data_IF_802224285272
#
_entry.id   IF_802224285272
#
_cell.length_a   1.000
_cell.length_b   1.000
_cell.length_c   1.000
_cell.angle_alpha   90.00
_cell.angle_beta   90.00
_cell.angle_gamma   90.00
#
_symmetry.space_group_name_H-M   'P 1'
#
loop_
_entity.id
_entity.type
_entity.pdbx_description
1 polymer ?
#
# COMPACT_ATOMS: atom_id res chain seq x y z
N UNK A 1 26.26 -2.56 9.66
CA UNK A 1 26.89 -3.25 8.35
C UNK A 1 25.33 -3.74 7.63
N UNK A 2 25.08 -2.79 6.68
CA UNK A 2 23.06 -3.20 6.08
C UNK A 2 23.46 -4.39 5.33
N UNK A 3 22.74 -5.32 5.47
CA UNK A 3 21.87 -6.28 5.08
C UNK A 3 21.40 -6.50 3.83
N UNK A 4 22.08 -7.45 2.56
CA UNK A 4 20.98 -7.13 1.35
C UNK A 4 20.32 -8.56 2.15
N UNK A 5 19.18 -8.17 1.57
CA UNK A 5 17.98 -9.23 1.62
C UNK A 5 16.38 -8.63 0.96
N UNK A 6 16.47 -9.79 0.46
CA UNK A 6 14.52 -9.42 0.00
C UNK A 6 14.17 -9.87 0.87
N UNK A 7 13.30 -8.73 1.13
CA UNK A 7 11.95 -8.66 1.82
C UNK A 7 10.87 -9.41 1.45
N UNK A 8 10.40 -9.82 1.89
CA UNK A 8 8.72 -10.34 1.93
C UNK A 8 7.24 -9.24 2.87
N UNK A 9 6.42 -8.69 1.78
CA UNK A 9 5.51 -7.54 2.19
C UNK A 9 4.52 -8.23 1.89
N UNK A 10 3.36 -7.96 2.22
CA UNK A 10 1.88 -7.63 2.12
C UNK A 10 1.07 -6.24 2.03
N UNK A 11 0.97 -6.15 1.15
CA UNK A 11 -0.18 -4.72 1.33
C UNK A 11 -1.56 -4.77 0.00
N UNK A 12 -2.42 -3.72 0.52
CA UNK A 12 -3.71 -3.24 0.82
C UNK A 12 -3.89 -2.36 -0.09
N UNK A 13 -4.53 -2.87 -1.05
CA UNK A 13 -5.66 -1.79 -2.42
C UNK A 13 -6.97 -2.01 -1.80
N UNK A 14 -6.99 -0.53 -1.09
CA UNK A 14 -8.68 -0.30 -1.03
C UNK A 14 -9.14 0.76 -1.52
N UNK A 15 -10.01 0.74 -1.79
CA UNK A 15 -10.97 1.12 -3.16
C UNK A 15 -12.39 2.24 -2.21
N UNK A 16 -12.66 3.47 -2.09
CA UNK A 16 -13.38 4.30 -1.99
C UNK A 16 -14.40 3.97 -2.17
N UNK A 17 -16.20 4.66 -1.98
CA UNK A 17 -17.06 3.98 -3.01
C UNK A 17 -17.05 5.23 -3.99
N UNK A 18 -16.10 6.50 -4.10
CA UNK A 18 -16.32 7.28 -4.78
C UNK A 18 -15.20 6.92 -6.12
N UNK A 19 -13.99 6.21 -5.78
CA UNK A 19 -13.20 6.25 -6.62
C UNK A 19 -11.63 6.35 -5.82
N UNK A 20 -11.39 6.52 -5.38
CA UNK A 20 -10.20 6.85 -4.73
C UNK A 20 -9.38 5.83 -3.68
N UNK A 21 -8.21 5.36 -4.15
CA UNK A 21 -7.16 4.65 -3.35
C UNK A 21 -6.27 4.87 -2.21
N UNK A 22 -6.45 3.94 -1.27
CA UNK A 22 -5.50 4.66 0.27
C UNK A 22 -4.06 4.27 -0.15
N UNK A 23 -3.03 5.16 0.15
CA UNK A 23 -1.60 5.67 0.22
C UNK A 23 -1.14 6.45 0.89
N UNK A 24 0.22 6.14 1.31
CA UNK A 24 1.22 7.06 1.91
C UNK A 24 2.02 8.27 0.85
N UNK A 25 1.96 9.47 0.91
CA UNK A 25 3.34 9.80 0.52
C UNK A 25 4.24 9.65 0.74
N UNK A 26 5.68 9.65 -0.03
CA UNK A 26 6.52 9.58 0.29
C UNK A 26 7.55 10.47 -0.64
N UNK A 27 8.87 10.89 -0.42
CA UNK A 27 9.57 11.38 -0.77
C UNK A 27 10.98 10.86 -1.39
N UNK A 28 11.79 10.77 -2.66
CA UNK A 28 13.51 10.34 -2.73
C UNK A 28 14.04 11.52 -3.41
N UNK A 29 14.64 12.10 -1.99
CA UNK A 29 15.54 13.16 -2.61
C UNK A 29 16.47 12.91 -3.46
N UNK A 30 17.27 11.89 -3.63
CA UNK A 30 17.92 11.49 -4.55
C UNK A 30 17.76 12.02 -6.02
N UNK A 31 16.18 10.57 -6.30
CA UNK A 31 16.13 11.36 -7.78
C UNK A 31 15.25 12.07 -7.69
N UNK A 32 14.95 13.27 -6.97
CA UNK A 32 14.29 13.98 -6.98
C UNK A 32 12.40 13.99 -6.78
N UNK A 33 11.79 12.78 -6.19
CA UNK A 33 11.11 12.49 -6.76
C UNK A 33 9.72 12.29 -5.84
N UNK A 34 8.55 12.49 -5.79
CA UNK A 34 7.06 12.03 -4.83
C UNK A 34 7.33 10.92 -5.54
N UNK A 35 6.38 10.45 -4.47
CA UNK A 35 5.88 8.84 -4.79
C UNK A 35 4.69 8.26 -3.65
N UNK A 36 3.67 7.69 -3.88
CA UNK A 36 3.09 7.09 -3.10
C UNK A 36 2.86 5.66 -2.74
N UNK A 37 2.52 4.96 -1.31
CA UNK A 37 2.93 3.68 -1.30
C UNK A 37 2.17 3.39 -0.50
N UNK A 38 1.65 2.00 -0.95
CA UNK A 38 0.22 1.52 -0.72
C UNK A 38 0.55 1.02 0.96
N UNK A 39 -0.70 0.78 1.67
CA UNK A 39 -0.29 0.35 3.51
C UNK A 39 -0.32 -0.76 3.67
N UNK A 40 0.48 -1.84 4.40
CA UNK A 40 1.49 -2.68 4.70
C UNK A 40 2.57 -3.04 5.16
N UNK A 41 3.19 -3.90 5.20
CA UNK A 41 4.08 -4.22 5.55
C UNK A 41 4.90 -5.35 5.68
N UNK A 42 5.88 -5.94 6.71
CA UNK A 42 6.72 -6.78 6.56
C UNK A 42 6.03 -8.02 6.68
N UNK A 43 5.94 -9.34 6.00
CA UNK A 43 5.46 -10.30 6.45
C UNK A 43 6.60 -11.29 7.77
N UNK A 44 6.13 -11.25 8.89
CA UNK A 44 6.70 -11.92 9.79
C UNK A 44 6.60 -13.97 10.01
N UNK A 45 7.88 -14.27 9.96
CA UNK A 45 8.14 -15.81 10.34
C UNK A 45 6.88 -15.99 11.20
N UNK A 46 6.00 -16.93 10.40
CA UNK A 46 4.93 -18.18 11.34
C UNK A 46 3.80 -17.79 11.05
N UNK A 47 3.69 -16.01 10.11
CA UNK A 47 2.25 -15.34 9.61
C UNK A 47 2.31 -15.47 8.29
N UNK A 48 0.72 -15.71 8.17
CA UNK A 48 0.96 -15.73 6.24
C UNK A 48 0.72 -14.57 6.06
N UNK A 49 0.79 -14.30 4.63
CA UNK A 49 0.84 -12.81 4.16
C UNK A 49 -0.73 -11.95 4.17
N UNK A 50 -1.49 -12.34 4.20
CA UNK A 50 -3.05 -11.82 4.36
C UNK A 50 -3.09 -11.56 6.26
N UNK A 51 -2.50 -12.50 7.08
CA UNK A 51 -2.23 -12.17 8.45
C UNK A 51 -1.72 -11.16 8.69
N UNK A 52 0.12 -11.21 8.09
CA UNK A 52 0.20 -9.59 8.31
C UNK A 52 -0.12 -8.53 7.99
N UNK A 53 -1.33 -8.31 6.44
CA UNK A 53 -1.71 -7.45 6.48
C UNK A 53 -2.51 -6.75 6.97
N UNK A 54 -3.35 -7.66 7.68
CA UNK A 54 -4.17 -7.33 8.63
C UNK A 54 -3.57 -6.42 10.23
N UNK A 55 -2.71 -7.23 10.75
CA UNK A 55 -1.73 -6.28 11.72
C UNK A 55 -1.25 -5.46 11.09
N UNK A 56 -0.74 -5.22 9.79
CA UNK A 56 0.33 -3.60 9.73
C UNK A 56 -0.83 -2.92 9.59
N UNK A 57 -2.00 -2.80 8.79
CA UNK A 57 -3.21 -2.19 9.09
C UNK A 57 -3.74 -1.97 10.58
N UNK A 58 -3.51 -2.46 11.00
CA UNK A 58 -3.96 -2.47 13.05
C UNK A 58 -2.78 -1.59 13.56
N UNK A 59 -1.42 -1.74 12.92
CA UNK A 59 -0.54 -0.71 13.78
C UNK A 59 -0.24 0.26 13.21
N UNK A 60 -0.42 0.34 11.65
CA UNK A 60 -0.45 1.80 11.05
C UNK A 60 -1.56 2.75 11.36
N UNK A 61 -3.18 2.33 11.29
CA UNK A 61 -3.88 3.40 11.50
C UNK A 61 -5.11 2.94 12.07
N UNK A 62 -4.63 1.93 13.80
CA UNK A 62 -5.33 1.02 14.20
C UNK A 62 -6.79 1.16 13.66
N UNK A 63 -6.76 0.35 12.65
CA UNK A 63 -8.41 0.29 12.13
C UNK A 63 -7.88 -1.65 11.54
N UNK A 64 -9.17 -2.29 11.63
CA UNK A 64 -10.02 -3.49 11.62
C UNK A 64 -10.21 -3.51 10.24
N UNK A 65 -9.08 -4.37 9.17
CA UNK A 65 -9.45 -4.55 7.80
C UNK A 65 -9.57 -6.03 7.19
N UNK A 66 -11.01 -6.35 6.19
CA UNK A 66 -11.15 -7.30 5.87
C UNK A 66 -10.01 -7.65 4.55
N UNK A 67 -9.21 -9.02 4.99
CA UNK A 67 -8.37 -9.00 3.53
C UNK A 67 -9.56 -9.73 2.64
N UNK A 68 -9.54 -9.90 0.95
CA UNK A 68 -9.89 -10.66 0.38
C UNK A 68 -9.16 -10.90 -0.66
N UNK A 69 -9.32 -10.87 -1.73
CA UNK A 69 -8.55 -11.42 -3.07
C UNK A 69 -7.30 -11.17 -3.17
N UNK A 70 -6.06 -12.16 -3.22
CA UNK A 70 -5.01 -12.18 -3.26
C UNK A 70 -4.75 -11.27 -5.06
N UNK A 71 -4.34 -10.36 -5.51
CA UNK A 71 -4.55 -9.45 -6.88
C UNK A 71 -3.00 -9.87 -7.40
N UNK A 72 -2.24 -9.72 -6.89
CA UNK A 72 -1.35 -9.93 -7.43
C UNK A 72 -0.01 -10.04 -6.50
N UNK A 73 1.33 -11.13 -6.93
CA UNK A 73 2.59 -11.48 -6.48
C UNK A 73 3.60 -10.24 -7.20
N UNK A 74 4.21 -9.52 -6.44
CA UNK A 74 5.02 -8.74 -7.46
C UNK A 74 6.59 -8.90 -6.80
N UNK A 75 7.57 -9.04 -7.92
CA UNK A 75 8.59 -8.75 -7.58
C UNK A 75 9.26 -7.57 -7.55
N UNK A 76 9.75 -6.62 -6.66
CA UNK A 76 10.02 -5.41 -7.24
C UNK A 76 11.56 -4.89 -6.72
N UNK A 77 12.44 -4.89 -7.38
CA UNK A 77 13.93 -4.38 -7.13
C UNK A 77 13.49 -2.69 -7.30
N UNK A 78 14.00 -1.62 -6.72
CA UNK A 78 14.21 -0.64 -6.70
C UNK A 78 15.22 0.09 -6.10
N UNK A 79 15.52 1.66 -5.87
CA UNK A 79 16.61 2.46 -5.85
C UNK A 79 15.59 3.63 -5.01
N UNK A 80 15.94 3.19 -3.67
CA UNK A 80 15.50 4.50 -2.77
C UNK A 80 16.58 5.36 -1.66
N UNK A 81 16.21 6.66 -2.20
CA UNK A 81 17.75 7.38 -1.09
C UNK A 81 19.03 6.95 -1.77
N UNK A 82 19.13 6.28 -3.35
CA UNK A 82 20.84 5.93 -3.18
C UNK A 82 21.03 4.37 -3.22
N UNK A 83 20.26 3.72 -2.17
CA UNK A 83 19.99 2.53 -1.82
C UNK A 83 19.60 1.58 -1.98
N UNK A 84 19.63 0.32 -3.12
CA UNK A 84 18.87 -0.53 -3.91
C UNK A 84 18.57 -1.38 -2.53
N UNK A 85 17.03 -1.50 -2.81
CA UNK A 85 16.45 -2.77 -2.46
C UNK A 85 15.33 -3.94 -3.54
N UNK A 86 15.11 -4.93 -2.20
CA UNK A 86 14.50 -5.75 -3.17
C UNK A 86 13.31 -6.70 -2.48
N UNK A 87 12.20 -6.48 -3.08
CA UNK A 87 10.86 -7.27 -2.13
C UNK A 87 10.09 -8.02 -3.21
N UNK A 88 9.71 -8.85 -2.21
CA UNK A 88 8.25 -9.49 -2.94
C UNK A 88 6.87 -9.01 -2.56
N UNK A 89 6.31 -8.59 -2.79
CA UNK A 89 5.17 -7.67 -2.45
C UNK A 89 3.52 -8.82 -2.60
N UNK A 90 3.46 -9.55 -1.44
CA UNK A 90 1.59 -9.79 -2.02
C UNK A 90 0.20 -8.73 -1.71
N UNK A 91 -0.05 -8.62 -2.61
CA UNK A 91 -0.77 -7.28 -3.04
C UNK A 91 -2.43 -7.85 -2.98
N UNK A 92 -3.08 -7.47 -2.10
CA UNK A 92 -4.25 -8.13 -1.89
C UNK A 92 -5.77 -6.49 -2.05
N UNK A 93 -6.73 -7.30 -1.86
CA UNK A 93 -7.77 -6.27 -2.53
C UNK A 93 -8.45 -6.64 -0.61
N UNK A 94 -8.58 -5.47 0.00
CA UNK A 94 -8.91 -5.29 1.24
C UNK A 94 -10.31 -3.96 1.74
N UNK A 95 -11.03 -4.48 2.41
CA UNK A 95 -11.77 -3.15 2.96
C UNK A 95 -11.43 -2.63 4.39
N UNK A 96 -11.97 -1.67 4.46
CA UNK A 96 -11.79 -1.26 6.01
C UNK A 96 -13.20 -1.48 6.48
N UNK A 97 -13.36 -2.05 7.93
CA UNK A 97 -14.35 -2.53 8.58
C UNK A 97 -15.43 -1.15 8.77
N UNK A 98 -14.38 -0.36 9.58
CA UNK A 98 -15.18 1.02 9.99
C UNK A 98 -15.35 2.04 8.65
N UNK A 99 -16.62 1.79 8.31
CA UNK A 99 -16.80 2.92 6.95
C UNK A 99 -16.40 4.59 7.23
N UNK A 100 -16.37 4.85 8.68
CA UNK A 100 -15.81 5.87 9.15
C UNK A 100 -14.11 6.29 8.09
N UNK A 101 -13.59 5.57 8.17
CA UNK A 101 -12.37 5.70 7.11
C UNK A 101 -11.88 6.41 6.19
N UNK A 102 -13.47 6.11 5.63
CA UNK A 102 -13.53 6.23 3.90
C UNK A 102 -14.10 7.83 3.91
N UNK A 103 -14.03 8.39 5.02
CA UNK A 103 -14.30 10.18 5.04
C UNK A 103 -13.35 10.95 5.68
N UNK A 104 -12.49 10.27 5.57
CA UNK A 104 -11.32 11.06 6.26
C UNK A 104 -10.47 11.50 5.18
N UNK A 105 -10.03 12.67 5.04
CA UNK A 105 -8.89 12.89 4.05
C UNK A 105 -7.12 12.48 4.03
N UNK A 106 -7.34 12.42 5.60
CA UNK A 106 -6.01 12.65 6.18
C UNK A 106 -6.19 11.29 6.66
N UNK A 107 -4.96 10.58 7.18
CA UNK A 107 -5.20 9.38 8.17
C UNK A 107 -3.91 9.28 8.89
N UNK A 108 -3.91 9.73 10.15
CA UNK A 108 -2.22 10.17 10.36
C UNK A 108 -1.68 8.45 10.62
N UNK A 109 -0.62 7.99 10.65
CA UNK A 109 -0.04 6.47 10.52
C UNK A 109 0.53 7.13 12.08
N UNK A 110 0.77 5.89 12.63
CA UNK A 110 1.56 5.34 14.07
C UNK A 110 2.74 5.07 13.62
N UNK A 111 3.67 5.91 13.81
CA UNK A 111 4.89 5.84 13.25
C UNK A 111 5.90 6.78 14.30
N UNK A 112 7.15 5.75 15.11
CA UNK A 112 7.34 6.84 16.03
C UNK A 112 8.00 7.89 15.99
N UNK A 113 8.64 7.92 15.42
CA UNK A 113 9.66 9.35 14.68
C UNK A 113 9.54 10.08 13.48
N UNK A 114 8.00 10.07 13.11
CA UNK A 114 7.53 10.26 11.67
C UNK A 114 6.23 10.85 11.71
N UNK A 115 6.19 11.71 11.59
CA UNK A 115 4.91 12.20 10.85
C UNK A 115 4.38 11.63 9.79
N UNK A 116 3.51 10.75 9.39
CA UNK A 116 2.90 10.20 7.92
C UNK A 116 1.85 10.45 8.05
N UNK A 117 1.50 10.35 7.07
CA UNK A 117 -0.02 10.22 6.98
C UNK A 117 -0.75 9.43 5.68
N UNK A 118 -1.74 8.70 5.74
CA UNK A 118 -1.81 7.88 4.53
C UNK A 118 -3.12 8.70 3.58
N UNK A 119 -3.81 9.12 2.59
CA UNK A 119 -4.64 9.98 2.27
C UNK A 119 -5.00 8.76 0.77
N UNK A 120 -6.42 9.36 0.53
CA UNK A 120 -7.68 9.29 -0.47
C UNK A 120 -6.87 9.77 -1.65
N UNK A 121 -6.34 9.01 -2.45
CA UNK A 121 -5.99 9.59 -3.98
C UNK A 121 -6.63 9.14 -4.96
N UNK A 122 -7.12 10.14 -5.90
CA UNK A 122 -8.65 9.38 -7.24
C UNK A 122 -7.60 8.40 -8.10
N UNK A 123 -7.83 7.45 -8.02
CA UNK A 123 -7.63 6.51 -9.11
C UNK A 123 -7.73 6.92 -10.34
N UNK A 124 -8.20 7.80 -10.71
CA UNK A 124 -7.40 8.47 -12.68
C UNK A 124 -6.45 9.53 -12.10
N UNK A 125 -5.73 9.83 -11.03
CA UNK A 125 -4.86 10.02 -10.58
C UNK A 125 -3.43 9.12 -11.26
N UNK A 126 -3.43 8.09 -10.74
CA UNK A 126 -2.79 6.77 -10.83
C UNK A 126 -2.55 6.44 -12.43
N UNK A 127 -3.63 5.93 -13.17
CA UNK A 127 -3.83 5.65 -14.24
C UNK A 127 -3.71 6.70 -15.44
N UNK A 128 -4.07 8.10 -15.02
CA UNK A 128 -3.19 8.91 -16.05
C UNK A 128 -1.99 9.01 -15.70
N UNK A 129 -0.75 8.75 -15.16
CA UNK A 129 0.56 8.63 -14.80
C UNK A 129 1.02 10.31 -13.94
N UNK A 130 -0.43 11.02 -13.24
CA UNK A 130 0.16 12.29 -12.71
C UNK A 130 0.91 12.02 -11.27
N UNK A 131 0.64 10.62 -10.92
CA UNK A 131 1.17 10.19 -9.83
C UNK A 131 2.07 8.70 -9.65
N UNK A 132 3.47 8.54 -8.84
CA UNK A 132 3.84 7.63 -9.18
C UNK A 132 3.27 6.56 -7.60
N UNK A 133 3.02 4.91 -7.97
CA UNK A 133 3.27 4.53 -6.80
C UNK A 133 3.61 3.19 -6.80
N UNK A 134 3.66 3.07 -5.76
CA UNK A 134 4.90 1.78 -4.92
C UNK A 134 3.95 0.75 -4.13
N UNK A 135 3.77 -0.99 -4.63
CA UNK A 135 4.66 -1.30 -5.42
C UNK A 135 3.99 -1.30 -6.88
N UNK A 136 4.69 -1.24 -7.92
CA UNK A 136 4.36 -1.14 -9.84
C UNK A 136 3.49 -2.39 -9.84
N UNK A 137 2.69 -2.15 -10.54
CA UNK A 137 1.41 -3.37 -10.34
C UNK A 137 0.66 -3.10 -11.77
N UNK A 138 -0.24 -4.36 -11.91
CA UNK A 138 -1.19 -3.80 -13.31
C UNK A 138 -2.48 -3.37 -12.35
N UNK A 139 -2.47 -1.75 -11.80
CA UNK A 139 -3.53 -1.04 -11.33
C UNK A 139 -4.84 -1.16 -12.13
N UNK A 140 -4.40 -0.64 -13.47
CA UNK A 140 -5.61 -0.76 -13.90
C UNK A 140 -6.66 -2.15 -14.24
N UNK A 141 -5.89 -2.95 -14.35
CA UNK A 141 -6.63 -4.42 -14.27
C UNK A 141 -7.43 -4.70 -12.66
N UNK A 142 -6.49 -4.22 -11.74
CA UNK A 142 -6.79 -4.37 -10.34
C UNK A 142 -8.35 -3.62 -10.21
N UNK A 143 -8.13 -2.37 -10.23
CA UNK A 143 -8.90 -1.30 -10.05
C UNK A 143 -10.79 -1.90 -11.00
N UNK A 144 -10.11 -2.06 -12.05
CA UNK A 144 -11.32 -2.50 -13.48
C UNK A 144 -12.25 -3.68 -11.91
N UNK A 145 -11.67 -4.71 -11.34
CA UNK A 145 -11.53 -6.17 -11.03
C UNK A 145 -12.49 -5.45 -9.15
N UNK A 146 -12.24 -4.69 -8.53
CA UNK A 146 -12.63 -4.27 -7.73
C UNK A 146 -13.88 -3.38 -7.82
N UNK A 147 -14.17 -2.38 -8.84
CA UNK A 147 -15.39 -1.92 -9.11
C UNK A 147 -16.30 -2.85 -9.76
N UNK A 148 -16.08 -4.05 -10.37
CA UNK A 148 -17.27 -4.95 -10.66
C UNK A 148 -17.37 -6.18 -9.33
N UNK A 149 -16.65 -6.03 -8.45
CA UNK A 149 -17.21 -6.75 -7.45
C UNK A 149 -16.23 -7.95 -7.40
N UNK A 150 -15.53 -7.89 -8.31
CA UNK A 150 -15.21 -9.25 -8.54
C UNK A 150 -13.69 -9.47 -7.49
N UNK A 151 -13.78 -8.95 -7.09
CA UNK A 151 -12.21 -9.01 -6.02
C UNK A 151 -12.37 -8.81 -4.11
#
# INVERSE_FOLDING_TARGET
MSERAIKVKAMGLFLSPDGRFLASPGFDSVKNQGYLRLLGGHVEFGERAAEALAREIMEEISAECRVRTLLEVIENSFTHEGVPGQEVVFLYAADLTDQGFYGRERIPLIEPDQEKVAVWTPVDDLLEGRVFCYPPADYAAHFARLRQGIA
#
